data_IF_062860639519
#
_entry.id   IF_062860639519
#
_cell.length_a   1.000
_cell.length_b   1.000
_cell.length_c   1.000
_cell.angle_alpha   90.00
_cell.angle_beta   90.00
_cell.angle_gamma   90.00
#
_symmetry.space_group_name_H-M   'P 1'
#
loop_
_entity.id
_entity.type
_entity.pdbx_description
1 polymer ?
#
# COMPACT_ATOMS: atom_id res chain seq x y z
N UNK A 1 9.09 -9.13 13.39
CA UNK A 1 9.83 -8.87 12.15
C UNK A 1 9.14 -7.34 11.16
N UNK A 2 9.76 -6.66 10.57
CA UNK A 2 9.16 -6.39 9.47
C UNK A 2 9.21 -6.72 8.19
N UNK A 3 8.36 -6.71 7.55
CA UNK A 3 8.56 -6.62 5.88
C UNK A 3 8.28 -5.39 5.42
N UNK A 4 8.55 -5.77 4.18
CA UNK A 4 8.64 -4.37 2.64
C UNK A 4 8.23 -4.76 1.21
N UNK A 5 7.08 -4.81 1.68
CA UNK A 5 6.36 -5.04 0.16
C UNK A 5 6.60 -4.08 -0.74
N UNK A 6 7.23 -4.47 -1.90
CA UNK A 6 7.86 -3.57 -3.04
C UNK A 6 8.76 -3.32 -2.79
N UNK A 7 9.70 -3.89 -2.14
CA UNK A 7 10.91 -3.28 -2.20
C UNK A 7 11.89 -4.40 -3.09
N UNK A 8 11.16 -5.41 -4.16
CA UNK A 8 11.36 -5.79 -5.18
C UNK A 8 11.69 -4.70 -6.62
N UNK A 9 10.84 -3.88 -6.75
CA UNK A 9 10.51 -3.21 -7.52
C UNK A 9 9.59 -4.05 -8.80
N UNK A 10 9.22 -3.52 -10.09
CA UNK A 10 8.42 -4.16 -10.72
C UNK A 10 9.63 -5.48 -11.32
N UNK A 11 10.55 -5.49 -10.94
CA UNK A 11 11.42 -6.59 -11.63
C UNK A 11 11.47 -7.93 -11.33
N UNK A 12 11.93 -7.68 -9.64
CA UNK A 12 11.93 -8.69 -8.56
C UNK A 12 10.98 -9.26 -7.73
N UNK A 13 9.44 -8.59 -8.06
CA UNK A 13 8.38 -8.67 -7.03
C UNK A 13 7.63 -10.18 -6.71
N UNK A 14 7.55 -11.02 -7.76
CA UNK A 14 7.29 -12.06 -7.50
C UNK A 14 8.38 -12.66 -6.64
N UNK A 15 9.41 -12.82 -6.81
CA UNK A 15 10.47 -13.00 -6.53
C UNK A 15 10.89 -12.84 -5.13
N UNK A 16 10.58 -12.06 -4.59
CA UNK A 16 10.51 -10.67 -3.39
C UNK A 16 9.88 -11.47 -2.36
N UNK A 17 8.35 -11.94 -2.90
CA UNK A 17 7.20 -12.42 -2.45
C UNK A 17 7.07 -14.00 -1.81
N UNK A 18 8.17 -14.89 -3.14
CA UNK A 18 8.02 -16.17 -2.66
C UNK A 18 9.37 -16.39 -1.43
N UNK A 19 10.41 -15.68 -1.85
CA UNK A 19 11.85 -15.70 -1.07
C UNK A 19 10.92 -15.40 0.41
N UNK A 20 10.17 -13.95 0.49
CA UNK A 20 9.85 -13.38 1.96
C UNK A 20 9.20 -14.53 2.44
N UNK A 21 8.19 -15.18 1.92
CA UNK A 21 7.28 -16.14 2.49
C UNK A 21 7.98 -17.43 3.25
N UNK A 22 9.64 -18.06 2.04
CA UNK A 22 10.12 -18.73 2.68
C UNK A 22 10.40 -18.75 3.50
N UNK A 23 11.38 -17.61 3.86
CA UNK A 23 12.19 -16.67 4.56
C UNK A 23 11.22 -16.82 6.35
N UNK A 24 10.17 -16.18 6.18
CA UNK A 24 9.16 -16.17 7.34
C UNK A 24 8.92 -17.73 7.89
N UNK A 25 8.34 -18.67 6.82
CA UNK A 25 8.02 -19.82 7.18
C UNK A 25 9.29 -20.48 8.26
N UNK A 26 10.79 -20.07 8.01
CA UNK A 26 11.90 -20.80 8.58
C UNK A 26 12.36 -20.32 9.87
N UNK A 27 11.68 -18.68 9.95
CA UNK A 27 12.38 -17.68 10.66
C UNK A 27 11.03 -18.31 12.00
N UNK A 28 9.97 -18.21 11.80
CA UNK A 28 9.20 -18.37 12.22
C UNK A 28 8.44 -17.48 13.85
N UNK A 29 8.40 -16.18 13.31
CA UNK A 29 8.42 -14.98 14.01
C UNK A 29 6.98 -15.03 14.91
N UNK A 30 6.98 -14.47 16.06
CA UNK A 30 5.72 -14.29 16.61
C UNK A 30 4.59 -13.07 15.59
N UNK A 31 5.41 -11.92 15.34
CA UNK A 31 5.13 -11.29 14.40
C UNK A 31 5.67 -10.49 13.47
N UNK A 32 4.81 -10.44 12.08
CA UNK A 32 5.22 -9.98 11.10
C UNK A 32 4.11 -8.52 11.10
N UNK A 33 5.35 -7.09 10.74
CA UNK A 33 3.97 -6.27 10.58
C UNK A 33 4.81 -5.64 8.95
N UNK A 34 3.79 -5.22 7.89
CA UNK A 34 4.02 -4.93 7.04
C UNK A 34 4.10 -3.53 6.56
N UNK A 35 5.50 -3.42 6.04
CA UNK A 35 5.54 -2.01 5.97
C UNK A 35 5.57 -1.38 4.56
N UNK A 36 4.67 -1.20 3.57
CA UNK A 36 5.09 -0.91 2.05
C UNK A 36 6.16 0.39 1.60
N UNK A 37 6.39 -0.42 1.33
CA UNK A 37 8.18 0.66 0.51
C UNK A 37 7.62 2.06 0.09
N UNK A 38 8.21 2.99 0.59
CA UNK A 38 7.70 4.55 -0.13
C UNK A 38 9.33 5.25 -0.22
N UNK A 39 9.72 5.97 -1.33
CA UNK A 39 10.32 6.28 -1.49
C UNK A 39 10.77 7.84 -1.73
N UNK A 40 11.73 7.90 -0.47
CA UNK A 40 11.94 9.49 0.06
C UNK A 40 12.89 10.20 -0.77
N UNK A 41 13.17 11.58 -0.95
CA UNK A 41 13.51 11.89 -1.62
C UNK A 41 15.15 12.34 -0.73
N UNK A 42 16.19 12.58 -1.60
CA UNK A 42 17.63 12.22 -1.23
C UNK A 42 18.29 11.13 -0.41
N UNK A 43 17.31 9.98 -1.03
CA UNK A 43 17.57 8.57 -0.33
C UNK A 43 18.33 7.65 -1.66
N UNK A 44 19.29 7.16 -1.61
CA UNK A 44 19.97 6.12 -2.52
C UNK A 44 18.76 5.69 -3.77
N UNK A 45 17.86 4.85 -2.69
CA UNK A 45 16.99 4.54 -3.81
C UNK A 45 15.52 5.19 -4.71
N UNK A 46 15.76 6.25 -4.16
CA UNK A 46 15.32 7.55 -5.06
C UNK A 46 16.46 7.96 -6.55
N UNK A 47 17.57 7.79 -6.22
CA UNK A 47 18.95 8.05 -6.99
C UNK A 47 18.75 6.73 -8.19
N UNK A 48 18.20 5.84 -7.58
CA UNK A 48 18.54 4.40 -8.52
C UNK A 48 16.90 4.69 -9.03
N UNK A 49 15.93 5.21 -8.95
CA UNK A 49 15.02 5.15 -9.08
C UNK A 49 14.92 6.16 -10.86
N UNK A 50 15.42 7.57 -10.30
CA UNK A 50 15.76 8.03 -11.15
C UNK A 50 16.89 8.35 -12.62
N UNK A 51 17.74 7.19 -11.88
CA UNK A 51 18.59 6.71 -13.25
C UNK A 51 17.62 5.39 -14.09
N UNK A 52 16.49 5.14 -14.05
CA UNK A 52 15.98 4.05 -14.11
C UNK A 52 16.35 2.56 -14.04
N UNK A 53 16.84 2.43 -12.67
CA UNK A 53 17.86 1.17 -12.25
C UNK A 53 17.17 0.72 -11.30
N UNK A 54 15.85 1.11 -10.61
CA UNK A 54 15.01 0.83 -9.96
C UNK A 54 13.24 1.55 -10.21
N UNK A 55 12.59 0.39 -10.53
CA UNK A 55 11.49 0.76 -10.59
C UNK A 55 10.30 0.39 -9.83
N UNK A 56 9.75 1.37 -9.06
CA UNK A 56 8.45 0.96 -8.16
C UNK A 56 7.52 0.52 -8.73
N UNK A 57 7.00 -0.39 -8.00
CA UNK A 57 6.16 -1.61 -8.50
C UNK A 57 4.72 -0.32 -7.80
N UNK A 58 3.75 -0.80 -8.57
CA UNK A 58 2.35 -0.43 -9.13
C UNK A 58 1.88 -1.01 -7.50
N UNK A 59 0.64 0.09 -7.02
CA UNK A 59 -0.04 -0.17 -5.62
C UNK A 59 -0.54 -1.97 -5.66
N UNK A 60 -1.05 -2.32 -6.99
CA UNK A 60 -1.46 -3.60 -7.39
C UNK A 60 -0.93 -5.10 -7.52
N UNK A 61 0.37 -4.44 -7.73
CA UNK A 61 1.45 -5.60 -7.49
C UNK A 61 1.99 -5.77 -6.56
N UNK A 62 2.07 -4.48 -5.32
CA UNK A 62 2.46 -4.52 -4.10
C UNK A 62 1.55 -5.44 -3.41
N UNK A 63 0.32 -5.26 -3.57
CA UNK A 63 -1.24 -5.88 -3.15
C UNK A 63 -0.50 -7.32 -3.45
N UNK A 64 -0.58 -7.82 -4.72
CA UNK A 64 -0.65 -9.33 -4.58
C UNK A 64 0.58 -10.02 -4.62
N UNK A 65 2.05 -8.71 -4.05
CA UNK A 65 3.08 -9.03 -3.11
C UNK A 65 2.81 -9.79 -1.69
N UNK A 66 1.70 -8.92 -1.21
CA UNK A 66 1.35 -9.39 0.39
C UNK A 66 0.23 -10.36 -0.26
N UNK A 67 -0.41 -10.58 -1.28
CA UNK A 67 -1.30 -11.81 -0.80
C UNK A 67 0.08 -13.36 -1.26
N UNK A 68 0.57 -12.96 -1.81
CA UNK A 68 1.66 -14.09 -2.09
C UNK A 68 2.53 -14.86 -0.66
N UNK A 69 2.55 -13.57 -0.02
CA UNK A 69 3.35 -13.63 1.35
C UNK A 69 2.40 -14.42 2.27
N UNK A 70 1.24 -14.08 2.58
CA UNK A 70 0.09 -14.91 3.42
C UNK A 70 -0.60 -15.80 3.35
N UNK A 71 -0.46 -16.05 1.56
CA UNK A 71 -1.00 -17.42 1.56
C UNK A 71 0.18 -18.57 1.24
N UNK A 72 1.61 -17.94 1.65
CA UNK A 72 2.65 -19.26 1.22
C UNK A 72 3.51 -19.25 2.46
N UNK A 73 3.44 -18.41 3.51
CA UNK A 73 3.65 -18.33 4.72
C UNK A 73 2.85 -19.40 5.57
N UNK A 74 3.86 -20.81 6.16
CA UNK A 74 3.32 -21.45 7.09
C UNK A 74 4.23 -21.65 8.56
N UNK A 75 3.31 -21.21 9.34
CA UNK A 75 4.09 -20.49 10.51
C UNK A 75 3.08 -19.83 11.54
N UNK A 76 2.60 -20.68 12.63
CA UNK A 76 2.34 -19.47 13.64
C UNK A 76 2.69 -18.34 13.55
N UNK A 77 1.44 -16.86 13.31
CA UNK A 77 2.07 -15.47 13.70
C UNK A 77 1.31 -14.60 13.41
N UNK A 78 0.98 -13.56 13.96
CA UNK A 78 0.22 -12.53 14.28
C UNK A 78 0.58 -11.44 12.76
N UNK A 79 0.08 -11.10 11.78
CA UNK A 79 -0.17 -10.40 10.66
C UNK A 79 -0.50 -9.11 10.92
N UNK A 80 0.26 -7.85 10.98
CA UNK A 80 0.19 -6.42 11.40
C UNK A 80 0.53 -5.50 10.32
N UNK A 81 -0.35 -4.78 9.49
CA UNK A 81 -0.85 -3.93 8.52
C UNK A 81 -0.90 -2.25 9.11
N UNK A 82 -0.27 -1.65 9.68
CA UNK A 82 -0.65 -0.52 10.89
C UNK A 82 -0.54 0.83 9.86
N UNK A 83 0.44 0.83 9.06
CA UNK A 83 1.57 1.39 8.53
C UNK A 83 0.61 2.29 7.68
N UNK A 84 0.54 3.79 7.65
CA UNK A 84 -0.01 4.67 6.72
C UNK A 84 0.15 4.96 5.53
N UNK A 85 1.51 4.03 4.99
CA UNK A 85 1.84 3.47 3.77
C UNK A 85 1.17 2.28 3.49
N UNK A 86 0.42 1.91 3.87
CA UNK A 86 -0.18 0.55 3.34
C UNK A 86 -1.29 1.13 2.74
N UNK A 87 -1.59 0.26 1.80
CA UNK A 87 -3.07 0.80 0.49
C UNK A 87 -4.18 -0.32 1.62
N UNK A 88 -3.78 -1.23 1.92
CA UNK A 88 -5.30 -2.15 2.68
C UNK A 88 -4.28 -2.50 4.11
N UNK A 89 -5.10 -2.48 5.22
CA UNK A 89 -5.15 -2.67 6.61
C UNK A 89 -5.21 -4.23 6.68
N UNK A 90 -4.37 -5.52 6.70
CA UNK A 90 -4.56 -6.35 6.85
C UNK A 90 -4.07 -7.24 8.23
N UNK A 91 -4.89 -7.78 8.77
CA UNK A 91 -4.30 -7.92 10.36
C UNK A 91 -5.76 -9.32 10.47
N UNK A 92 -4.32 -9.87 10.97
CA UNK A 92 -4.42 -11.27 11.69
C UNK A 92 -3.72 -12.42 11.76
N UNK A 93 -4.32 -13.68 12.22
CA UNK A 93 -3.25 -14.63 12.47
C UNK A 93 -3.17 -15.82 12.08
N UNK A 94 -2.18 -16.07 11.15
CA UNK A 94 -1.81 -17.52 10.45
C UNK A 94 -1.72 -18.83 11.25
N UNK A 95 -2.24 -19.54 10.97
CA UNK A 95 -3.12 -20.18 9.64
C UNK A 95 -4.58 -19.60 10.13
N UNK A 96 -4.76 -19.25 11.38
CA UNK A 96 -5.96 -19.51 11.64
C UNK A 96 -7.21 -18.22 10.73
N UNK A 97 -6.79 -17.04 10.18
CA UNK A 97 -7.44 -16.61 9.89
C UNK A 97 -7.05 -15.86 8.38
N UNK A 98 -5.89 -16.54 8.02
CA UNK A 98 -5.12 -16.65 6.20
C UNK A 98 -6.87 -16.65 5.25
N UNK A 99 -7.91 -17.26 5.31
CA UNK A 99 -8.73 -16.80 4.24
C UNK A 99 -9.12 -15.56 4.17
N UNK A 100 -9.61 -14.91 5.28
CA UNK A 100 -10.18 -13.90 5.75
C UNK A 100 -9.25 -12.88 5.27
N UNK A 101 -7.73 -12.92 5.36
CA UNK A 101 -6.70 -11.69 4.71
C UNK A 101 -6.97 -11.83 3.22
N UNK A 102 -6.99 -13.14 3.09
CA UNK A 102 -6.93 -13.45 1.50
C UNK A 102 -8.52 -12.97 1.08
N UNK A 103 -9.33 -13.52 0.98
CA UNK A 103 -11.08 -12.39 0.97
C UNK A 103 -10.75 -11.10 0.87
N UNK A 104 -10.05 -10.58 2.25
CA UNK A 104 -9.64 -8.98 1.92
C UNK A 104 -9.15 -8.29 0.61
N UNK A 105 -7.82 -8.77 0.73
CA UNK A 105 -6.89 -8.69 -0.85
C UNK A 105 -7.83 -8.92 -2.24
N UNK A 106 -8.42 -9.91 -2.00
CA UNK A 106 -8.92 -10.50 -3.38
C UNK A 106 -10.23 -9.33 -3.80
N UNK A 107 -11.05 -8.97 -2.95
CA UNK A 107 -12.00 -8.21 -3.30
C UNK A 107 -11.48 -6.85 -3.56
N UNK A 108 -10.12 -6.36 -3.17
CA UNK A 108 -8.83 -4.93 -3.69
C UNK A 108 -9.33 -5.50 -5.34
N UNK A 109 -8.25 -6.96 -5.67
CA UNK A 109 -7.84 -7.26 -6.90
C UNK A 109 -9.15 -7.40 -7.97
N UNK A 110 -10.04 -7.51 -7.70
CA UNK A 110 -10.98 -7.18 -8.25
C UNK A 110 -11.83 -6.04 -8.80
N UNK A 111 -11.38 -5.17 -8.45
CA UNK A 111 -12.15 -3.93 -8.61
C UNK A 111 -11.56 -3.76 -10.06
N UNK A 112 -12.38 -2.91 -10.42
CA UNK A 112 -11.48 -1.83 -12.22
C UNK A 112 -10.98 -1.48 -11.64
N UNK A 113 -9.59 -0.63 -12.80
CA UNK A 113 -8.81 0.37 -12.69
C UNK A 113 -9.39 1.17 -12.07
N UNK A 114 -10.57 2.18 -12.32
CA UNK A 114 -10.88 3.09 -11.93
C UNK A 114 -11.64 3.01 -10.61
N UNK A 115 -11.92 2.02 -9.81
CA UNK A 115 -12.21 1.67 -8.45
C UNK A 115 -10.94 1.61 -7.88
N UNK A 116 -9.86 1.05 -8.54
CA UNK A 116 -8.64 0.40 -7.72
C UNK A 116 -8.32 2.42 -7.16
N UNK A 117 -8.03 3.12 -8.03
CA UNK A 117 -8.03 4.43 -8.13
C UNK A 117 -8.72 5.12 -6.94
N UNK A 118 -10.07 5.09 -7.14
CA UNK A 118 -10.79 5.80 -6.19
C UNK A 118 -10.52 5.26 -4.65
N UNK A 119 -10.39 3.86 -4.21
CA UNK A 119 -10.06 3.10 -3.46
C UNK A 119 -9.09 3.72 -2.86
N UNK A 120 -7.39 3.43 -3.41
CA UNK A 120 -6.53 4.69 -3.18
C UNK A 120 -6.51 5.25 -2.71
N UNK A 121 -7.39 6.67 -3.33
CA UNK A 121 -7.43 7.89 -3.20
C UNK A 121 -8.33 8.14 -1.20
N UNK A 122 -9.25 7.33 -1.21
CA UNK A 122 -10.12 7.07 0.11
C UNK A 122 -9.32 7.00 1.37
N UNK A 123 -8.23 5.37 1.01
CA UNK A 123 -7.88 4.77 1.75
C UNK A 123 -6.70 6.01 1.94
N UNK A 124 -5.80 6.71 1.41
CA UNK A 124 -4.33 7.89 1.53
C UNK A 124 -5.39 8.87 2.62
N UNK A 125 -6.11 9.38 1.44
CA UNK A 125 -6.97 10.68 2.85
C UNK A 125 -7.21 10.37 4.28
N UNK A 126 -8.00 9.12 4.55
CA UNK A 126 -8.32 8.38 5.89
C UNK A 126 -6.93 8.00 6.61
N UNK A 127 -5.92 7.69 6.15
CA UNK A 127 -4.61 7.62 6.49
C UNK A 127 -4.10 8.70 6.58
N UNK A 128 -3.97 9.88 6.01
CA UNK A 128 -3.77 11.26 6.26
C UNK A 128 -4.65 12.18 7.33
N UNK A 129 -5.66 12.04 7.28
CA UNK A 129 -6.74 12.65 8.13
C UNK A 129 -6.46 11.79 9.78
N UNK A 130 -6.33 11.01 9.78
CA UNK A 130 -5.88 9.59 10.45
C UNK A 130 -4.79 10.19 11.67
N UNK A 131 -3.37 10.22 10.80
CA UNK A 131 -2.15 10.77 11.18
C UNK A 131 -2.32 12.29 11.48
N UNK A 132 -2.85 13.37 11.06
CA UNK A 132 -2.41 14.39 10.96
C UNK A 132 -3.98 15.38 11.69
N UNK A 133 -4.82 14.90 11.93
CA UNK A 133 -5.84 15.22 12.58
C UNK A 133 -7.03 16.26 11.62
N UNK A 134 -6.56 16.17 10.67
CA UNK A 134 -7.08 16.89 8.98
C UNK A 134 -6.37 17.55 7.70
N UNK A 135 -7.19 17.63 7.16
CA UNK A 135 -6.19 18.11 5.41
C UNK A 135 -5.37 19.25 5.86
N UNK A 136 -3.69 19.00 5.47
CA UNK A 136 -3.33 20.12 4.86
C UNK A 136 -3.73 21.61 3.93
N UNK A 137 -3.69 22.51 3.74
CA UNK A 137 -3.86 23.72 2.88
C UNK A 137 -4.21 23.10 1.63
N UNK A 138 -2.67 22.76 1.44
CA UNK A 138 -1.82 21.76 0.13
C UNK A 138 -2.71 20.95 -0.71
N UNK A 139 -3.29 19.63 0.04
CA UNK A 139 -4.14 18.98 -0.36
C UNK A 139 -5.67 19.23 -0.30
N UNK A 140 -6.30 20.16 0.80
CA UNK A 140 -7.45 20.68 0.57
C UNK A 140 -7.68 21.45 -0.98
N UNK A 141 -6.46 22.41 -1.54
CA UNK A 141 -6.41 23.27 -2.30
C UNK A 141 -6.97 21.53 -3.70
N UNK A 142 -5.68 20.86 -3.96
CA UNK A 142 -6.30 20.52 -4.80
C UNK A 142 -7.42 19.51 -5.00
N UNK A 143 -8.03 19.10 -3.72
CA UNK A 143 -9.14 18.13 -3.41
C UNK A 143 -10.69 19.81 -3.99
N UNK A 144 -10.44 20.72 -3.68
CA UNK A 144 -11.51 22.03 -3.54
C UNK A 144 -12.15 21.38 -4.75
N UNK A 145 -11.56 21.18 -6.16
CA UNK A 145 -12.62 20.94 -7.33
C UNK A 145 -13.32 19.89 -7.50
N UNK A 146 -13.02 19.27 -6.22
CA UNK A 146 -13.36 17.23 -6.42
C UNK A 146 -14.79 17.45 -4.86
N UNK A 147 -14.82 18.59 -4.02
CA UNK A 147 -15.66 18.71 -3.00
C UNK A 147 -17.03 19.52 -3.69
N UNK A 148 -18.22 18.59 -3.08
CA UNK A 148 -19.22 19.40 -3.55
C UNK A 148 -20.16 19.38 -1.85
N UNK A 149 -20.20 20.38 -1.24
CA UNK A 149 -20.70 20.61 0.11
C UNK A 149 -20.19 19.69 1.12
N UNK A 150 -18.35 19.94 1.27
CA UNK A 150 -17.52 19.21 2.00
C UNK A 150 -17.65 17.46 1.43
N UNK A 151 -18.32 17.28 0.84
CA UNK A 151 -18.18 15.84 0.57
C UNK A 151 -17.63 15.56 -1.03
N UNK A 152 -16.43 14.50 -0.80
CA UNK A 152 -15.51 14.26 -2.42
C UNK A 152 -16.61 13.62 -2.98
N UNK A 153 -16.22 14.08 -4.47
CA UNK A 153 -17.08 13.77 -5.42
C UNK A 153 -16.28 13.62 -6.56
N UNK A 154 -15.50 12.76 -7.05
CA UNK A 154 -14.42 12.29 -8.37
C UNK A 154 -15.30 11.90 -9.36
N UNK A 155 -16.07 11.85 -9.40
CA UNK A 155 -17.22 11.50 -10.95
C UNK A 155 -16.82 11.85 -11.94
N UNK A 156 -16.55 12.94 -11.94
CA UNK A 156 -16.04 14.10 -12.79
C UNK A 156 -14.61 14.46 -13.42
N UNK A 157 -14.19 13.75 -12.44
CA UNK A 157 -12.03 13.75 -12.22
C UNK A 157 -11.55 12.44 -13.04
N UNK A 158 -10.94 13.40 -13.95
CA UNK A 158 -9.93 12.12 -14.92
C UNK A 158 -8.70 11.41 -14.01
N UNK A 159 -8.49 10.50 -14.36
CA UNK A 159 -7.73 9.47 -13.57
C UNK A 159 -6.27 10.06 -13.28
N UNK A 160 -5.90 11.09 -14.16
CA UNK A 160 -4.51 11.29 -13.83
C UNK A 160 -4.93 12.25 -12.62
N UNK A 161 -5.56 13.51 -12.80
CA UNK A 161 -6.14 13.78 -11.34
C UNK A 161 -6.18 13.51 -10.22
N UNK A 162 -6.87 12.26 -9.98
CA UNK A 162 -6.62 11.81 -8.85
C UNK A 162 -5.62 10.96 -8.49
N UNK A 163 -4.30 10.56 -9.70
CA UNK A 163 -3.59 10.05 -9.55
C UNK A 163 -2.50 11.39 -8.69
N UNK A 164 -2.65 12.40 -9.28
CA UNK A 164 -1.90 13.51 -8.30
C UNK A 164 -2.22 13.46 -7.12
N UNK A 165 -3.30 13.68 -6.92
CA UNK A 165 -3.79 13.67 -5.61
C UNK A 165 -3.09 13.07 -4.48
N UNK A 166 -3.36 11.45 -5.11
CA UNK A 166 -2.73 10.44 -3.90
C UNK A 166 -1.18 10.44 -4.32
N UNK A 167 -0.48 11.05 -5.45
CA UNK A 167 0.86 11.21 -5.15
C UNK A 167 1.37 12.33 -4.24
N UNK A 168 0.90 13.06 -4.22
CA UNK A 168 0.91 14.16 -2.99
C UNK A 168 0.45 13.75 -1.64
N UNK A 169 -0.72 12.98 -1.02
CA UNK A 169 -0.97 12.49 -0.51
C UNK A 169 0.42 11.98 0.28
N UNK A 170 0.82 10.84 -0.56
CA UNK A 170 2.04 9.85 -0.28
C UNK A 170 2.90 10.53 0.45
N UNK A 171 3.57 11.58 -0.99
CA UNK A 171 4.58 12.52 -0.33
C UNK A 171 4.84 13.17 1.13
N UNK A 172 3.91 12.98 1.87
CA UNK A 172 3.55 13.37 3.10
C UNK A 172 3.36 12.51 4.05
N UNK A 173 3.06 11.40 4.01
CA UNK A 173 2.56 10.36 4.79
C UNK A 173 3.67 10.02 5.62
N UNK A 174 3.58 9.65 6.85
CA UNK A 174 4.91 9.43 7.50
C UNK A 174 4.65 7.53 7.68
N UNK A 175 5.70 6.61 7.50
CA UNK A 175 5.84 5.17 7.36
C UNK A 175 5.49 4.93 8.68
#
# INVERSE_FOLDING_TARGET
VYVMPGLGGIKFSDRHASDTAELLTKASPDYIRLRTLEIFPGTPLESLQKNGEFQEAPEEQVVKEIRTIIENTDTETEIVSDSAANLLEINGSLPGEREKMLDAIDSYLDLTGREKLEFSLHSRLNSFIGQYGGLTGDIYEKLTPFLNHNTLNISGASDNEIRSVITLIRGKLMP
#
